data_IF_948966653274
#
_entry.id   IF_948966653274
#
_cell.length_a   1.000
_cell.length_b   1.000
_cell.length_c   1.000
_cell.angle_alpha   90.00
_cell.angle_beta   90.00
_cell.angle_gamma   90.00
#
_symmetry.space_group_name_H-M   'P 1'
#
loop_
_entity.id
_entity.type
_entity.pdbx_description
1 polymer ?
#
# COMPACT_ATOMS: atom_id res chain seq x y z
N UNK A 1 -33.96 2.73 -20.34
CA UNK A 1 -32.51 2.89 -20.81
C UNK A 1 -32.18 2.50 -19.53
N UNK A 2 -31.37 1.51 -19.05
CA UNK A 2 -30.81 1.04 -17.70
C UNK A 2 -29.45 1.31 -18.10
N UNK A 3 -28.27 2.56 -17.28
CA UNK A 3 -27.27 2.69 -17.65
C UNK A 3 -26.84 2.28 -16.62
N UNK A 4 -26.11 1.04 -16.93
CA UNK A 4 -24.65 0.22 -16.37
C UNK A 4 -24.13 0.86 -15.74
N UNK A 5 -24.16 1.47 -14.51
CA UNK A 5 -22.63 2.24 -13.69
C UNK A 5 -21.55 1.64 -13.67
N UNK A 6 -20.72 1.11 -14.36
CA UNK A 6 -19.83 0.36 -14.18
C UNK A 6 -18.34 1.08 -13.65
N UNK A 7 -18.30 1.36 -12.23
CA UNK A 7 -17.64 1.95 -11.75
C UNK A 7 -16.09 1.49 -12.22
N UNK A 8 -15.81 1.92 -12.75
CA UNK A 8 -13.91 1.70 -13.42
C UNK A 8 -13.51 2.28 -12.23
N UNK A 9 -12.68 1.27 -11.68
CA UNK A 9 -12.01 2.04 -10.26
C UNK A 9 -11.10 2.74 -10.93
N UNK A 10 -11.00 4.12 -10.55
CA UNK A 10 -9.74 5.01 -10.86
C UNK A 10 -8.22 4.57 -11.20
N UNK A 11 -7.73 4.53 -11.99
CA UNK A 11 -6.13 3.27 -12.14
C UNK A 11 -5.71 3.86 -10.99
N UNK A 12 -5.57 4.89 -10.34
CA UNK A 12 -4.68 5.63 -9.16
C UNK A 12 -4.93 4.71 -8.06
N UNK A 13 -6.22 5.01 -7.41
CA UNK A 13 -6.65 3.76 -6.42
C UNK A 13 -6.19 2.29 -6.44
N UNK A 14 -6.28 2.12 -7.64
CA UNK A 14 -5.77 0.24 -8.44
C UNK A 14 -4.15 0.20 -7.51
N UNK A 15 -3.87 0.95 -7.74
CA UNK A 15 -2.35 1.15 -7.31
C UNK A 15 -1.92 1.05 -5.71
N UNK A 16 -2.67 2.28 -5.42
CA UNK A 16 -3.00 2.14 -3.35
C UNK A 16 -3.25 0.90 -3.01
N UNK A 17 -4.41 0.25 -3.52
CA UNK A 17 -4.60 -0.75 -3.25
C UNK A 17 -3.92 -1.91 -3.35
N UNK A 18 -2.89 -2.19 -4.18
CA UNK A 18 -1.89 -3.42 -4.39
C UNK A 18 -1.06 -2.69 -3.46
N UNK A 19 -0.51 -1.72 -3.54
CA UNK A 19 0.34 -1.66 -2.80
C UNK A 19 0.31 -2.23 -0.84
N UNK A 20 -0.97 -1.56 -0.69
CA UNK A 20 -2.20 -1.97 0.68
C UNK A 20 -1.85 -3.68 1.20
N UNK A 21 -2.53 -4.17 0.26
CA UNK A 21 -2.04 -5.57 0.15
C UNK A 21 -1.08 -5.86 -0.16
N UNK A 22 0.18 -5.86 -0.60
CA UNK A 22 1.55 -6.13 -0.73
C UNK A 22 2.09 -5.74 0.57
N UNK A 23 1.55 -4.68 1.59
CA UNK A 23 2.53 -3.73 2.56
C UNK A 23 1.44 -5.47 4.04
N UNK A 24 0.43 -5.77 3.86
CA UNK A 24 -0.54 -6.56 4.79
C UNK A 24 0.33 -7.85 4.06
N UNK A 25 0.88 -8.40 3.35
CA UNK A 25 1.50 -10.12 2.13
C UNK A 25 2.56 -10.06 3.30
N UNK A 26 3.48 -8.90 3.37
CA UNK A 26 4.92 -8.96 4.00
C UNK A 26 4.74 -8.98 5.35
N UNK A 27 3.81 -7.92 6.17
CA UNK A 27 3.79 -8.27 7.20
C UNK A 27 3.40 -9.24 8.05
N UNK A 28 1.88 -10.10 7.31
CA UNK A 28 1.60 -11.43 7.57
C UNK A 28 2.57 -12.78 7.40
N UNK A 29 3.42 -12.56 6.15
CA UNK A 29 4.39 -13.60 5.84
C UNK A 29 5.44 -13.27 6.97
N UNK A 30 6.48 -12.09 7.81
CA UNK A 30 7.44 -11.62 8.48
C UNK A 30 6.89 -12.39 9.45
N UNK A 31 5.86 -11.74 9.81
CA UNK A 31 4.97 -12.28 11.64
C UNK A 31 4.93 -14.02 11.55
N UNK A 32 4.96 -14.63 10.80
CA UNK A 32 4.88 -15.86 10.75
C UNK A 32 6.30 -16.32 10.52
N UNK A 33 7.21 -15.64 10.11
CA UNK A 33 8.37 -15.95 10.41
C UNK A 33 9.01 -16.08 11.46
N UNK A 34 8.61 -14.96 12.13
CA UNK A 34 9.31 -15.24 13.35
C UNK A 34 8.49 -15.36 14.80
N UNK A 35 7.37 -16.65 14.13
CA UNK A 35 6.55 -17.23 15.37
C UNK A 35 5.38 -16.71 15.89
N UNK A 36 5.07 -15.26 15.48
CA UNK A 36 4.44 -14.47 15.96
C UNK A 36 3.11 -15.12 15.74
N UNK A 37 1.83 -14.81 16.62
CA UNK A 37 0.37 -15.74 16.02
C UNK A 37 -0.24 -14.29 15.11
N UNK A 38 -0.66 -15.08 14.40
CA UNK A 38 -1.28 -14.38 13.44
C UNK A 38 -2.86 -13.60 13.81
N UNK A 39 -3.19 -12.28 14.85
CA UNK A 39 -4.09 -11.98 15.50
C UNK A 39 -4.25 -10.72 14.36
N UNK A 40 -5.31 -10.46 13.71
CA UNK A 40 -5.46 -8.78 13.24
C UNK A 40 -5.37 -7.83 13.81
N UNK A 41 -4.73 -8.25 15.41
CA UNK A 41 -4.76 -6.45 15.91
C UNK A 41 -2.75 -6.65 15.55
N UNK A 42 -2.69 -7.84 15.30
CA UNK A 42 -0.97 -8.10 15.64
C UNK A 42 -0.48 -7.49 14.67
N UNK A 43 -1.36 -8.14 13.06
CA UNK A 43 -0.58 -7.55 12.25
C UNK A 43 -0.88 -6.12 11.51
N UNK A 44 -2.39 -5.53 12.15
CA UNK A 44 -2.42 -4.38 11.88
C UNK A 44 -1.34 -3.21 12.48
N UNK A 45 -1.18 -3.90 13.76
CA UNK A 45 0.14 -3.09 14.67
C UNK A 45 1.59 -2.76 13.97
N UNK A 46 1.75 -4.16 13.53
CA UNK A 46 3.12 -4.29 12.68
C UNK A 46 3.28 -3.30 11.18
N UNK A 47 1.69 -3.24 10.62
CA UNK A 47 1.67 -3.02 9.31
C UNK A 47 1.18 -1.08 9.73
N UNK A 48 0.99 -0.75 10.77
CA UNK A 48 0.26 0.47 10.99
C UNK A 48 1.82 1.52 10.57
N UNK A 49 3.01 1.59 10.96
CA UNK A 49 3.91 2.30 10.71
C UNK A 49 3.86 2.41 9.05
N UNK A 50 4.12 1.38 8.34
CA UNK A 50 4.17 1.06 6.54
C UNK A 50 3.10 2.19 6.01
N UNK A 51 1.80 1.58 6.56
CA UNK A 51 0.22 2.48 5.95
C UNK A 51 0.38 3.64 6.16
N UNK A 52 1.06 4.37 7.01
CA UNK A 52 1.39 5.65 7.27
C UNK A 52 2.34 6.22 6.33
N UNK A 53 3.42 5.55 6.49
CA UNK A 53 4.21 5.71 5.50
C UNK A 53 3.49 6.06 3.79
N UNK A 54 2.82 4.49 3.51
CA UNK A 54 2.68 4.58 1.98
C UNK A 54 2.19 5.88 1.86
N UNK A 55 0.58 5.92 2.92
CA UNK A 55 0.16 7.23 2.72
C UNK A 55 0.38 8.82 2.45
N UNK A 56 1.69 8.83 3.40
CA UNK A 56 2.74 10.36 3.64
C UNK A 56 3.65 10.16 2.40
N UNK A 57 3.94 8.86 1.71
CA UNK A 57 4.57 8.88 0.54
C UNK A 57 3.91 9.06 -0.82
N UNK A 58 2.38 9.28 -0.86
CA UNK A 58 1.52 9.48 -1.77
C UNK A 58 1.42 10.71 -2.37
N UNK A 59 1.38 11.65 -1.51
CA UNK A 59 1.43 13.21 -1.71
C UNK A 59 2.69 13.67 -2.27
N UNK A 60 3.75 13.11 -1.45
CA UNK A 60 5.38 13.56 -1.77
C UNK A 60 5.99 13.05 -3.17
N UNK A 61 5.36 11.89 -3.36
CA UNK A 61 6.02 11.36 -4.66
C UNK A 61 5.47 11.64 -5.92
N UNK A 62 3.64 12.44 -5.89
CA UNK A 62 2.94 12.35 -6.46
C UNK A 62 2.53 10.76 -7.58
N UNK A 63 2.57 9.62 -7.13
CA UNK A 63 2.17 8.76 -8.04
C UNK A 63 1.17 8.69 -8.31
N UNK A 64 0.12 9.27 -8.41
CA UNK A 64 -1.41 9.43 -9.23
C UNK A 64 -0.97 9.82 -10.28
N UNK A 65 0.27 10.42 -10.99
CA UNK A 65 0.43 11.02 -12.27
C UNK A 65 1.43 10.17 -13.04
N UNK A 66 2.16 9.98 -12.17
CA UNK A 66 3.88 9.09 -12.71
C UNK A 66 3.96 8.18 -12.03
N UNK A 67 3.19 7.38 -11.50
CA UNK A 67 3.30 6.01 -10.66
C UNK A 67 5.00 4.87 -10.87
N UNK A 68 5.26 4.90 -12.33
CA UNK A 68 6.49 4.34 -12.43
C UNK A 68 7.93 4.89 -13.05
N UNK A 69 7.64 6.22 -12.50
CA UNK A 69 8.76 7.38 -12.90
C UNK A 69 9.80 6.99 -11.36
N UNK A 70 11.19 6.50 -12.12
CA UNK A 70 12.28 6.38 -10.79
C UNK A 70 11.88 7.41 -9.87
N UNK A 71 11.45 8.41 -9.72
CA UNK A 71 11.97 9.42 -8.38
C UNK A 71 10.32 8.63 -7.45
N UNK A 72 9.27 8.45 -8.36
CA UNK A 72 8.32 8.60 -7.41
C UNK A 72 8.51 6.69 -7.03
N UNK A 73 9.12 5.89 -7.33
CA UNK A 73 9.67 4.20 -6.93
C UNK A 73 10.23 4.83 -5.90
N UNK A 74 11.57 5.49 -6.01
CA UNK A 74 12.45 5.83 -4.82
C UNK A 74 11.85 6.48 -3.55
N UNK A 75 10.86 7.20 -3.70
CA UNK A 75 10.66 7.86 -2.71
C UNK A 75 9.65 7.16 -2.41
N UNK A 76 9.19 6.10 -2.50
CA UNK A 76 7.87 5.47 -2.22
C UNK A 76 8.59 4.41 -1.42
N UNK A 77 9.77 3.77 -1.55
CA UNK A 77 10.22 2.85 -1.14
C UNK A 77 11.14 3.37 -0.09
N UNK A 78 11.89 4.58 -0.43
CA UNK A 78 12.30 5.03 1.07
C UNK A 78 11.73 5.68 2.31
N UNK A 79 10.37 5.98 1.85
CA UNK A 79 9.54 6.33 3.16
C UNK A 79 8.63 5.18 3.95
N UNK A 80 8.43 4.19 2.92
CA UNK A 80 7.91 3.25 3.29
C UNK A 80 8.95 1.65 4.15
N UNK A 81 10.04 2.02 3.93
CA UNK A 81 10.97 0.61 4.57
C UNK A 81 11.84 1.28 4.99
N UNK A 82 12.11 2.57 5.35
CA UNK A 82 13.08 3.67 6.75
C UNK A 82 11.99 3.32 7.62
#
# INVERSE_FOLDING_TARGET
>A
MVASTTTRPSRRFAWLAIDVVAILIFVAVGRRNHDEAASISGVLGTAAPFLIALVASWPISRSWVKPFERRSIILTWLLTVI
#
